data_IF_720279759766
#
_entry.id   IF_720279759766
#
_cell.length_a   1.000
_cell.length_b   1.000
_cell.length_c   1.000
_cell.angle_alpha   90.00
_cell.angle_beta   90.00
_cell.angle_gamma   90.00
#
_symmetry.space_group_name_H-M   'P 1'
#
loop_
_entity.id
_entity.type
_entity.pdbx_description
1 polymer ?
#
# COMPACT_ATOMS: atom_id res chain seq x y z
N UNK A 1 -4.72 3.41 -36.21
CA UNK A 1 -4.52 3.82 -34.47
C UNK A 1 -5.42 2.66 -34.35
N UNK A 2 -4.32 1.97 -33.62
CA UNK A 2 -4.64 0.35 -33.28
C UNK A 2 -5.75 0.46 -32.00
N UNK A 3 -6.91 -0.08 -32.54
CA UNK A 3 -8.06 0.00 -30.80
C UNK A 3 -7.42 -1.31 -30.39
N UNK A 4 -6.46 -1.15 -29.29
CA UNK A 4 -6.33 -2.15 -28.21
C UNK A 4 -7.67 -2.26 -27.35
N UNK A 5 -8.92 -2.17 -27.98
CA UNK A 5 -10.29 -2.16 -27.56
C UNK A 5 -10.84 -3.39 -27.88
N UNK A 6 -9.72 -4.74 -28.00
CA UNK A 6 -10.10 -6.23 -27.69
C UNK A 6 -11.09 -6.30 -26.79
N UNK A 7 -12.59 -6.40 -27.29
CA UNK A 7 -13.37 -6.55 -26.43
C UNK A 7 -13.71 -7.69 -25.71
N UNK A 8 -12.68 -7.35 -24.68
CA UNK A 8 -12.31 -8.81 -23.29
C UNK A 8 -13.80 -8.64 -22.65
N UNK A 9 -14.16 -9.08 -21.85
CA UNK A 9 -14.94 -9.63 -20.96
C UNK A 9 -14.81 -9.02 -19.48
N UNK A 10 -15.58 -8.34 -18.84
CA UNK A 10 -15.78 -7.42 -17.82
C UNK A 10 -14.35 -8.33 -16.57
N UNK A 11 -14.85 -10.06 -16.86
CA UNK A 11 -14.08 -10.52 -15.73
C UNK A 11 -12.17 -10.83 -15.93
N UNK A 12 -12.08 -10.96 -17.38
CA UNK A 12 -11.10 -10.88 -17.64
C UNK A 12 -10.03 -9.83 -17.88
N UNK A 13 -11.16 -8.68 -17.79
CA UNK A 13 -10.46 -7.39 -17.70
C UNK A 13 -10.08 -7.39 -16.13
N UNK A 14 -10.81 -7.58 -15.08
CA UNK A 14 -10.43 -7.41 -13.84
C UNK A 14 -9.63 -8.75 -13.37
N UNK A 15 -9.41 -9.69 -14.17
CA UNK A 15 -8.11 -10.83 -13.60
C UNK A 15 -7.15 -9.84 -14.11
N UNK A 16 -6.90 -9.27 -15.33
CA UNK A 16 -5.34 -9.12 -15.65
C UNK A 16 -5.11 -7.73 -14.80
N UNK A 17 -6.34 -6.75 -14.30
CA UNK A 17 -5.73 -5.87 -13.55
C UNK A 17 -5.08 -6.37 -12.22
N UNK A 18 -5.82 -7.29 -11.83
CA UNK A 18 -5.82 -7.33 -10.28
C UNK A 18 -4.56 -8.04 -10.43
N UNK A 19 -3.93 -9.35 -11.48
CA UNK A 19 -2.55 -10.03 -12.00
C UNK A 19 -1.71 -8.77 -11.63
N UNK A 20 -1.69 -8.10 -12.51
CA UNK A 20 -0.78 -6.60 -12.70
C UNK A 20 -0.70 -5.71 -11.43
N UNK A 21 -1.63 -5.40 -10.72
CA UNK A 21 -1.48 -4.85 -9.70
C UNK A 21 -1.05 -5.61 -8.28
N UNK A 22 -0.99 -6.54 -8.37
CA UNK A 22 -0.38 -7.99 -7.37
C UNK A 22 1.21 -8.19 -7.70
N UNK A 23 1.25 -8.18 -9.30
CA UNK A 23 2.92 -8.10 -9.43
C UNK A 23 3.55 -6.66 -9.45
N UNK A 24 2.73 -5.51 -9.55
CA UNK A 24 3.79 -4.36 -9.52
C UNK A 24 3.66 -4.18 -7.91
N UNK A 25 2.52 -4.19 -6.86
CA UNK A 25 2.70 -3.92 -5.66
C UNK A 25 4.05 -4.97 -5.30
N UNK A 26 4.30 -6.28 -5.26
CA UNK A 26 5.11 -7.30 -5.07
C UNK A 26 6.25 -6.56 -5.16
N UNK A 27 6.86 -6.03 -6.81
CA UNK A 27 8.05 -5.52 -7.03
C UNK A 27 8.61 -4.37 -6.42
N UNK A 28 7.34 -3.00 -6.10
CA UNK A 28 7.77 -2.37 -5.44
C UNK A 28 7.89 -2.10 -4.13
N UNK A 29 7.18 -3.29 -3.86
CA UNK A 29 7.52 -3.32 -2.11
C UNK A 29 9.05 -3.99 -1.84
N UNK A 30 9.25 -5.07 -2.99
CA UNK A 30 10.66 -5.29 -3.06
C UNK A 30 11.46 -4.03 -2.73
N UNK A 31 11.27 -3.41 -4.22
CA UNK A 31 12.20 -2.26 -3.95
C UNK A 31 12.37 -1.05 -3.03
N UNK A 32 10.97 -0.51 -2.46
CA UNK A 32 10.77 0.30 -1.31
C UNK A 32 11.35 -1.16 0.39
N UNK A 33 11.55 -1.82 -0.05
CA UNK A 33 12.47 -2.59 1.33
C UNK A 33 14.10 -2.31 0.76
N UNK A 34 14.29 -3.31 -0.24
CA UNK A 34 15.92 -2.41 -0.63
C UNK A 34 16.09 -1.51 -0.09
N UNK A 35 15.23 -0.28 -0.64
CA UNK A 35 15.53 0.79 -0.44
C UNK A 35 16.14 1.25 0.74
N UNK A 36 14.72 1.10 1.83
CA UNK A 36 15.18 0.72 2.90
C UNK A 36 16.44 0.43 3.69
N UNK A 37 16.43 -1.12 3.24
CA UNK A 37 18.06 -1.72 3.46
C UNK A 37 18.96 -1.45 3.12
N UNK A 38 19.32 -0.29 2.54
CA UNK A 38 20.81 0.73 1.32
C UNK A 38 20.53 1.94 2.70
N UNK A 39 19.57 2.06 3.14
CA UNK A 39 19.71 3.85 4.21
C UNK A 39 19.96 3.35 5.49
N UNK A 40 19.30 1.80 5.93
CA UNK A 40 19.94 1.11 7.18
C UNK A 40 21.83 0.63 7.19
N UNK A 41 22.14 0.45 5.83
CA UNK A 41 23.67 0.55 5.76
C UNK A 41 24.46 1.39 5.53
N UNK A 42 23.88 2.31 5.23
CA UNK A 42 24.79 3.52 4.94
C UNK A 42 24.17 4.46 6.42
N UNK A 43 23.51 3.68 7.10
CA UNK A 43 23.84 4.32 8.10
C UNK A 43 23.77 3.78 9.89
N UNK A 44 24.82 2.93 9.81
CA UNK A 44 25.16 1.77 10.67
C UNK A 44 25.10 2.28 12.10
N UNK A 45 25.31 3.47 12.40
CA UNK A 45 25.21 4.41 13.78
C UNK A 45 23.74 4.53 14.83
N UNK A 46 23.23 4.13 13.95
CA UNK A 46 21.47 4.55 14.59
C UNK A 46 21.13 2.88 14.62
N UNK A 47 20.29 2.42 15.90
CA UNK A 47 20.05 1.74 16.08
C UNK A 47 18.15 1.28 15.70
N UNK A 48 17.50 1.40 14.41
CA UNK A 48 16.28 1.77 14.20
C UNK A 48 15.88 0.99 14.55
N UNK A 49 15.83 -0.06 14.10
CA UNK A 49 14.93 -1.42 14.85
C UNK A 49 14.52 -1.45 16.33
N UNK A 50 15.72 -1.23 17.17
CA UNK A 50 15.55 -1.28 18.45
C UNK A 50 14.93 -0.27 19.47
N UNK A 51 15.36 1.13 18.46
CA UNK A 51 14.66 2.66 19.32
C UNK A 51 13.51 2.56 19.09
N UNK A 52 12.70 2.26 17.35
CA UNK A 52 11.54 2.33 17.14
C UNK A 52 10.85 1.45 18.79
N UNK A 53 11.29 0.08 18.85
CA UNK A 53 10.44 -0.84 19.46
C UNK A 53 10.04 -0.50 21.30
N UNK A 54 11.22 0.55 21.65
CA UNK A 54 11.19 1.17 22.88
C UNK A 54 10.02 2.30 23.27
N UNK A 55 9.48 2.91 22.44
CA UNK A 55 8.65 3.57 22.57
C UNK A 55 6.99 3.12 21.32
N UNK A 56 6.33 3.49 22.55
CA UNK A 56 4.79 2.61 21.66
C UNK A 56 4.63 3.68 20.88
N UNK A 57 4.76 4.87 20.68
CA UNK A 57 3.94 6.28 19.72
C UNK A 57 5.10 5.97 18.54
N UNK A 58 6.70 5.73 18.76
CA UNK A 58 7.28 5.33 17.55
C UNK A 58 6.87 4.26 16.61
N UNK A 59 6.44 3.35 17.84
CA UNK A 59 5.89 1.75 16.81
C UNK A 59 4.69 2.62 16.12
N UNK A 60 4.26 3.22 16.75
CA UNK A 60 2.83 3.91 16.08
C UNK A 60 3.02 4.23 14.48
N UNK A 61 3.85 5.22 14.34
CA UNK A 61 4.99 5.82 13.68
C UNK A 61 5.22 4.96 12.41
N UNK A 62 6.14 4.08 12.70
CA UNK A 62 6.70 3.52 12.11
C UNK A 62 5.79 2.10 11.56
N UNK A 63 4.56 1.98 12.63
CA UNK A 63 3.04 1.42 11.10
C UNK A 63 2.82 2.02 10.31
N UNK A 64 1.99 3.53 10.87
CA UNK A 64 1.33 4.51 10.10
C UNK A 64 2.10 5.10 9.03
N UNK A 65 3.61 5.19 8.90
CA UNK A 65 4.55 5.60 7.71
C UNK A 65 4.45 4.10 6.79
N UNK A 66 4.56 2.96 7.12
CA UNK A 66 4.33 2.06 6.52
C UNK A 66 2.94 1.85 5.77
N UNK A 67 1.92 2.15 6.29
CA UNK A 67 0.76 2.01 5.30
C UNK A 67 0.31 3.50 4.46
N UNK A 68 1.25 4.23 4.64
CA UNK A 68 1.55 5.51 3.70
C UNK A 68 2.24 4.84 2.59
N UNK A 69 3.63 4.52 2.96
CA UNK A 69 4.38 3.92 2.04
C UNK A 69 3.65 3.06 0.97
N UNK A 70 2.93 2.11 1.90
CA UNK A 70 2.27 0.60 0.61
C UNK A 70 1.11 1.30 -0.10
N UNK A 71 0.03 2.40 0.37
CA UNK A 71 -0.82 2.99 -0.40
C UNK A 71 -0.09 3.85 -1.29
N UNK A 72 0.96 4.59 -0.92
CA UNK A 72 1.58 5.20 -2.36
C UNK A 72 2.11 4.39 -3.43
N UNK A 73 2.80 2.98 -2.94
CA UNK A 73 2.72 2.20 -4.29
C UNK A 73 2.09 1.65 -4.53
N UNK A 74 0.93 1.31 -4.03
CA UNK A 74 -0.32 0.87 -4.93
C UNK A 74 -1.17 1.92 -5.52
N UNK A 75 -0.81 3.05 -5.00
CA UNK A 75 -1.86 4.27 -6.09
C UNK A 75 -0.81 4.63 -7.32
N UNK A 76 0.53 4.29 -6.97
CA UNK A 76 1.81 4.76 -8.38
C UNK A 76 1.19 3.25 -9.32
N UNK A 77 1.48 2.52 -8.76
CA UNK A 77 1.32 1.28 -9.50
C UNK A 77 -0.31 1.42 -10.39
N UNK A 78 -1.56 1.49 -9.49
CA UNK A 78 -2.98 1.74 -10.25
C UNK A 78 -2.88 3.04 -11.14
N UNK A 79 -2.02 4.18 -10.88
CA UNK A 79 -2.22 5.37 -11.65
C UNK A 79 -1.75 5.32 -12.68
N UNK A 80 -0.05 4.97 -12.81
CA UNK A 80 0.73 4.36 -13.59
C UNK A 80 -0.23 4.42 -15.15
N UNK A 81 -1.28 3.74 -15.64
CA UNK A 81 -1.99 3.74 -16.54
C UNK A 81 -3.09 4.50 -17.17
N UNK A 82 -3.81 5.00 -16.14
CA UNK A 82 -4.72 5.82 -16.21
C UNK A 82 -5.23 7.23 -17.15
N UNK A 83 -4.53 7.44 -18.15
CA UNK A 83 -3.83 9.01 -19.05
C UNK A 83 -4.55 8.04 -20.50
N UNK A 84 -5.27 6.99 -20.59
CA UNK A 84 -6.03 7.41 -22.05
C UNK A 84 -7.76 7.47 -22.24
N UNK A 85 -8.12 8.72 -22.63
CA UNK A 85 -9.53 8.70 -23.48
C UNK A 85 -10.77 8.35 -23.16
N UNK A 86 -11.43 9.32 -22.10
CA UNK A 86 -13.12 9.33 -22.05
C UNK A 86 -13.61 10.30 -22.11
N UNK A 87 -15.14 10.77 -21.96
CA UNK A 87 -15.17 11.61 -21.74
C UNK A 87 -15.78 11.90 -20.17
N UNK A 88 -15.47 13.02 -19.63
CA UNK A 88 -15.74 13.55 -18.52
C UNK A 88 -17.18 12.73 -17.82
N UNK A 89 -17.98 12.79 -18.21
CA UNK A 89 -19.53 12.61 -17.82
C UNK A 89 -19.57 10.94 -17.96
N UNK A 90 -19.05 10.13 -18.75
CA UNK A 90 -19.53 8.67 -18.80
C UNK A 90 -18.23 8.16 -17.91
N UNK A 91 -17.22 8.76 -17.79
CA UNK A 91 -16.20 8.76 -16.15
C UNK A 91 -17.00 8.63 -14.88
N UNK A 92 -18.06 9.27 -14.73
CA UNK A 92 -18.46 9.82 -13.46
C UNK A 92 -19.40 8.64 -12.93
N UNK A 93 -20.11 8.72 -14.31
CA UNK A 93 -21.47 7.62 -14.29
C UNK A 93 -21.13 6.03 -14.90
N UNK A 94 -19.53 5.84 -15.01
CA UNK A 94 -19.49 4.03 -15.54
C UNK A 94 -19.61 3.47 -13.93
N UNK A 95 -20.56 2.80 -13.99
CA UNK A 95 -20.31 1.45 -13.23
C UNK A 95 -19.24 0.45 -13.21
N UNK A 96 -18.92 0.26 -14.59
CA UNK A 96 -17.58 -0.74 -14.77
C UNK A 96 -16.54 0.05 -13.92
N UNK A 97 -16.59 1.27 -14.13
CA UNK A 97 -15.28 1.99 -13.20
C UNK A 97 -15.59 2.09 -11.52
N UNK A 98 -16.74 2.12 -11.18
CA UNK A 98 -16.88 1.87 -9.75
C UNK A 98 -16.55 0.35 -9.42
N UNK A 99 -16.90 -0.87 -10.32
CA UNK A 99 -16.88 -1.82 -9.76
C UNK A 99 -15.48 -1.97 -9.58
N UNK A 100 -14.83 -1.40 -10.53
CA UNK A 100 -13.35 -2.34 -10.54
C UNK A 100 -12.36 -0.77 -9.36
N UNK A 101 -12.44 0.37 -9.26
CA UNK A 101 -12.34 0.64 -7.88
C UNK A 101 -12.58 -0.12 -6.45
N UNK A 102 -13.91 -0.16 -6.40
CA UNK A 102 -14.01 -1.09 -4.69
C UNK A 102 -13.67 -2.29 -5.08
N UNK A 103 -13.65 -3.34 -6.47
CA UNK A 103 -12.15 -4.35 -6.34
C UNK A 103 -10.84 -4.09 -5.71
N UNK A 104 -10.14 -2.71 -6.99
CA UNK A 104 -8.90 -2.03 -6.19
C UNK A 104 -8.61 -1.68 -4.45
N UNK A 105 -10.02 -1.70 -4.14
CA UNK A 105 -9.80 -1.22 -2.54
C UNK A 105 -9.90 -2.45 -1.50
N UNK A 106 -10.53 -3.34 -1.80
CA UNK A 106 -10.58 -4.84 -1.43
C UNK A 106 -9.45 -5.69 -1.71
N UNK A 107 -8.44 -5.46 -2.82
CA UNK A 107 -7.29 -6.44 -3.53
C UNK A 107 -6.07 -5.51 -2.25
N UNK A 108 -6.01 -4.21 -2.25
CA UNK A 108 -5.11 -3.43 -1.93
C UNK A 108 -5.43 -3.24 -0.03
N UNK A 109 -6.49 -3.48 0.53
CA UNK A 109 -6.62 -4.11 2.05
C UNK A 109 -5.64 -5.01 1.93
N UNK A 110 -6.40 -6.30 1.27
CA UNK A 110 -5.75 -7.26 1.59
C UNK A 110 -4.52 -7.54 1.45
N UNK A 111 -3.94 -6.88 0.48
CA UNK A 111 -2.58 -6.19 0.36
C UNK A 111 -1.49 -5.74 1.77
N UNK A 112 -2.21 -4.80 1.83
CA UNK A 112 -1.78 -4.21 2.85
C UNK A 112 -1.99 -4.82 5.04
N UNK A 113 -2.75 -5.57 4.52
CA UNK A 113 -2.75 -6.51 5.85
C UNK A 113 -1.84 -7.66 5.54
N UNK A 114 -1.80 -8.50 4.79
CA UNK A 114 -0.42 -9.22 3.95
C UNK A 114 1.01 -9.13 4.44
N UNK A 115 0.98 -7.28 4.19
CA UNK A 115 2.56 -6.81 4.59
C UNK A 115 2.49 -6.32 5.75
N UNK A 116 1.87 -5.66 6.43
CA UNK A 116 1.57 -6.23 7.51
C UNK A 116 2.10 -6.91 8.74
N UNK A 117 1.44 -8.57 8.45
CA UNK A 117 1.45 -9.10 9.03
C UNK A 117 3.24 -9.88 8.59
N UNK A 118 3.46 -9.52 7.42
CA UNK A 118 4.66 -10.28 7.07
C UNK A 118 5.98 -9.45 7.72
N UNK A 119 5.85 -8.02 7.59
CA UNK A 119 6.49 -6.89 8.25
C UNK A 119 6.67 -6.73 10.14
N UNK A 120 5.62 -7.02 10.56
CA UNK A 120 5.73 -7.79 12.09
C UNK A 120 6.19 -8.53 12.17
N UNK A 121 6.23 -9.99 11.53
CA UNK A 121 6.78 -10.73 11.42
C UNK A 121 8.31 -10.64 11.10
N UNK A 122 8.63 -9.93 10.14
CA UNK A 122 10.58 -9.99 9.94
C UNK A 122 10.57 -8.65 10.47
N UNK A 123 9.92 -7.91 12.16
CA UNK A 123 10.91 -6.91 12.42
C UNK A 123 10.75 -7.33 14.17
N UNK A 124 11.07 -8.24 14.66
CA UNK A 124 10.64 -9.00 16.08
C UNK A 124 10.98 -7.72 17.36
N UNK A 125 11.79 -7.22 16.62
CA UNK A 125 12.58 -6.10 17.96
C UNK A 125 11.14 -5.06 17.95
N UNK A 126 10.58 -5.21 17.22
CA UNK A 126 9.52 -3.80 17.27
C UNK A 126 7.89 -4.09 17.31
N UNK A 127 7.45 -4.65 18.86
CA UNK A 127 6.35 -4.92 18.99
C UNK A 127 5.15 -4.09 18.55
N UNK A 128 4.33 -4.89 17.53
CA UNK A 128 3.13 -3.79 17.03
C UNK A 128 2.48 -3.70 18.05
N UNK A 129 2.15 -4.65 18.65
CA UNK A 129 0.97 -4.59 19.41
C UNK A 129 1.11 -3.34 21.26
N UNK A 130 2.72 -2.88 20.97
CA UNK A 130 2.76 -2.17 22.20
C UNK A 130 2.25 -0.98 22.05
N UNK A 131 1.44 -0.63 20.60
CA UNK A 131 0.77 0.72 20.52
C UNK A 131 -0.34 0.84 21.26
N UNK A 132 -1.09 0.11 21.50
CA UNK A 132 -2.66 -0.44 22.67
C UNK A 132 -2.22 0.17 23.75
N UNK A 133 -0.45 0.27 24.09
CA UNK A 133 -0.02 1.17 25.39
C UNK A 133 -0.24 2.06 25.85
N UNK A 134 -0.50 3.29 24.77
CA UNK A 134 -0.77 4.34 24.48
C UNK A 134 -1.43 5.13 23.62
N UNK A 135 -2.79 5.83 24.01
CA UNK A 135 -3.77 6.59 23.38
C UNK A 135 -3.24 7.16 21.95
N UNK A 136 -2.01 8.16 22.20
CA UNK A 136 -1.59 8.78 20.87
C UNK A 136 -1.03 7.73 19.70
N UNK A 137 -0.20 6.75 20.68
CA UNK A 137 0.48 5.76 19.06
C UNK A 137 -0.71 4.65 18.68
N UNK A 138 -2.16 4.56 19.34
CA UNK A 138 -3.56 4.32 18.72
C UNK A 138 -3.74 5.36 17.82
N UNK A 139 -3.75 6.63 17.87
CA UNK A 139 -4.19 7.90 17.13
C UNK A 139 -3.35 7.59 15.83
N UNK A 140 -2.03 7.47 16.32
CA UNK A 140 -0.98 7.42 14.61
C UNK A 140 -1.16 6.50 14.21
N UNK A 141 -1.41 4.95 14.54
CA UNK A 141 -1.39 3.92 14.13
C UNK A 141 -2.74 4.46 12.80
N UNK A 142 -4.25 4.75 13.75
CA UNK A 142 -5.42 4.89 13.18
C UNK A 142 -5.04 5.79 11.65
N UNK A 143 -4.42 7.30 12.18
CA UNK A 143 -3.99 8.12 11.07
C UNK A 143 -3.42 7.42 9.79
N UNK A 144 -2.21 6.60 10.05
CA UNK A 144 -2.26 6.06 9.23
C UNK A 144 -2.87 5.19 7.98
N UNK A 145 -3.45 4.06 8.61
CA UNK A 145 -4.48 3.51 8.04
C UNK A 145 -5.52 4.62 7.23
N UNK A 146 -5.96 5.57 7.92
CA UNK A 146 -7.07 6.31 7.00
C UNK A 146 -6.50 7.17 5.71
N UNK A 147 -4.87 7.46 6.10
CA UNK A 147 -4.45 8.17 4.72
C UNK A 147 -4.13 6.96 3.85
N UNK A 148 -4.03 6.13 3.94
CA UNK A 148 -3.89 4.66 3.10
C UNK A 148 -5.16 4.44 2.05
N UNK A 149 -6.25 4.40 3.08
CA UNK A 149 -7.49 4.20 2.60
C UNK A 149 -8.50 5.41 1.34
N UNK A 150 -7.38 6.80 1.78
CA UNK A 150 -7.63 7.66 0.73
C UNK A 150 -7.29 7.86 -0.38
N UNK A 151 -5.80 7.01 -0.20
CA UNK A 151 -4.51 7.03 -1.59
C UNK A 151 -5.08 6.35 -2.61
#
# INVERSE_FOLDING_TARGET
>A
MYELGLALPIWLTVLIWVARTVVLVFICSLLAWLGIRALDALTPEIQERQRIGENPISTGLFIGGFFIMVGLVIHGAATAYTAVGGSIVNYIFDFRTWGMAAISFVISLLIGIALLRIVDKLTPKIPFVSVNKHPIAVGVYVFGYLVFFGL
#
